data_IF_089024826386
#
_entry.id   IF_089024826386
#
_cell.length_a   1.000
_cell.length_b   1.000
_cell.length_c   1.000
_cell.angle_alpha   90.00
_cell.angle_beta   90.00
_cell.angle_gamma   90.00
#
_symmetry.space_group_name_H-M   'P 1'
#
loop_
_entity.id
_entity.type
_entity.pdbx_description
1 polymer ?
#
# COMPACT_ATOMS: atom_id res chain seq x y z
N UNK A 1 62.33 11.30 -13.69
CA UNK A 1 61.63 10.63 -12.99
C UNK A 1 60.36 11.08 -13.03
N UNK A 2 59.37 10.50 -12.94
CA UNK A 2 58.00 10.78 -13.00
C UNK A 2 57.27 11.40 -12.03
N UNK A 3 56.35 12.38 -12.26
CA UNK A 3 55.40 12.93 -11.12
C UNK A 3 54.47 12.77 -11.62
N UNK A 4 54.18 11.48 -10.43
CA UNK A 4 52.24 11.23 -10.34
C UNK A 4 51.81 11.70 -9.51
N UNK A 5 50.86 12.75 -10.53
CA UNK A 5 49.66 13.60 -9.69
C UNK A 5 48.73 12.37 -9.52
N UNK A 6 48.45 12.52 -9.02
CA UNK A 6 47.19 11.08 -8.15
C UNK A 6 45.72 12.06 -8.95
N UNK A 7 45.63 12.07 -9.53
CA UNK A 7 43.42 12.46 -10.17
C UNK A 7 42.70 12.31 -9.22
N UNK A 8 42.54 13.02 -8.76
CA UNK A 8 41.03 13.36 -7.85
C UNK A 8 39.76 12.39 -8.24
N UNK A 9 39.63 11.24 -8.31
CA UNK A 9 38.72 10.21 -8.68
C UNK A 9 37.13 11.12 -8.33
N UNK A 10 36.63 11.97 -9.61
CA UNK A 10 35.60 12.58 -9.72
C UNK A 10 34.77 11.63 -10.32
N UNK A 11 34.48 11.00 -8.77
CA UNK A 11 33.14 10.39 -9.46
C UNK A 11 31.72 11.19 -9.41
N UNK A 12 31.70 11.79 -10.21
CA UNK A 12 30.53 12.68 -10.76
C UNK A 12 29.37 11.65 -10.54
N UNK A 13 28.28 11.89 -9.71
CA UNK A 13 27.01 11.41 -10.02
C UNK A 13 26.45 11.66 -11.07
N UNK A 14 26.28 11.23 -11.77
CA UNK A 14 25.23 11.53 -13.47
C UNK A 14 24.06 12.04 -12.92
N UNK A 15 24.18 12.95 -13.43
CA UNK A 15 22.96 13.98 -13.19
C UNK A 15 21.68 13.17 -13.62
N UNK A 16 21.38 12.48 -14.57
CA UNK A 16 20.33 11.68 -14.60
C UNK A 16 19.68 11.12 -13.61
N UNK A 17 20.49 10.43 -12.87
CA UNK A 17 20.59 9.40 -11.42
C UNK A 17 19.61 9.76 -10.49
N UNK A 18 19.83 11.06 -10.09
CA UNK A 18 19.47 11.39 -9.14
C UNK A 18 17.52 12.51 -9.44
N UNK A 19 17.69 12.25 -10.76
CA UNK A 19 15.94 12.82 -11.74
C UNK A 19 15.03 12.43 -10.99
N UNK A 20 15.47 10.60 -11.34
CA UNK A 20 14.77 9.26 -11.14
C UNK A 20 14.73 9.05 -9.45
N UNK A 21 15.75 9.28 -9.15
CA UNK A 21 15.48 9.03 -7.66
C UNK A 21 14.56 10.31 -6.79
N UNK A 22 14.58 11.80 -7.12
CA UNK A 22 13.94 12.41 -6.64
C UNK A 22 12.44 12.28 -7.01
N UNK A 23 12.35 11.59 -8.51
CA UNK A 23 11.11 11.67 -8.75
C UNK A 23 9.96 10.51 -7.94
N UNK A 24 11.03 9.44 -8.29
CA UNK A 24 10.76 8.15 -7.25
C UNK A 24 10.04 8.57 -5.69
N UNK A 25 10.92 9.55 -5.06
CA UNK A 25 10.60 9.71 -3.81
C UNK A 25 9.71 10.60 -3.75
N UNK A 26 8.86 11.31 -4.65
CA UNK A 26 7.91 12.38 -4.99
C UNK A 26 6.97 11.22 -5.38
N UNK A 27 6.72 10.40 -6.09
CA UNK A 27 5.43 9.21 -6.13
C UNK A 27 5.51 8.65 -5.08
N UNK A 28 6.65 7.94 -4.30
CA UNK A 28 5.91 7.53 -2.98
C UNK A 28 5.36 8.47 -1.78
N UNK A 29 5.60 9.81 -1.78
CA UNK A 29 5.13 10.28 -1.04
C UNK A 29 3.87 10.66 -1.10
N UNK A 30 3.43 11.22 -2.44
CA UNK A 30 2.52 10.99 -2.89
C UNK A 30 1.28 9.66 -2.63
N UNK A 31 1.84 8.55 -3.00
CA UNK A 31 1.34 7.61 -2.74
C UNK A 31 0.96 7.44 -1.24
N UNK A 32 1.92 7.93 -0.42
CA UNK A 32 1.70 7.78 1.31
C UNK A 32 0.70 9.02 1.59
N UNK A 33 0.77 9.56 0.95
CA UNK A 33 -0.60 10.93 1.12
C UNK A 33 -1.72 10.53 0.55
N UNK A 34 -2.01 9.85 -0.61
CA UNK A 34 -3.54 9.22 -0.68
C UNK A 34 -3.61 8.07 0.48
N UNK A 35 -2.57 7.20 0.78
CA UNK A 35 -2.93 5.91 1.93
C UNK A 35 -3.62 6.74 3.07
N UNK A 36 -2.97 8.15 3.32
CA UNK A 36 -3.37 8.82 4.69
C UNK A 36 -4.86 9.51 4.30
N UNK A 37 -4.93 10.17 3.78
CA UNK A 37 -6.31 10.67 3.21
C UNK A 37 -7.34 9.52 3.09
N UNK A 38 -7.19 7.96 2.56
CA UNK A 38 -8.27 6.88 2.88
C UNK A 38 -7.88 6.21 4.05
N UNK A 39 -7.08 6.87 4.79
CA UNK A 39 -6.44 5.91 6.39
C UNK A 39 -7.87 5.56 7.31
N UNK A 40 -9.03 6.49 6.84
CA UNK A 40 -10.17 5.95 7.84
C UNK A 40 -11.04 5.42 6.59
N UNK A 41 -11.14 4.94 5.65
CA UNK A 41 -11.80 4.14 4.88
C UNK A 41 -11.51 2.51 5.22
N UNK A 42 -10.47 1.89 5.57
CA UNK A 42 -10.17 0.41 5.59
C UNK A 42 -11.57 0.43 7.80
N UNK A 43 -10.56 1.15 8.45
CA UNK A 43 -11.43 1.07 9.82
C UNK A 43 -12.95 1.43 9.48
N UNK A 44 -13.43 2.26 9.02
CA UNK A 44 -14.83 2.91 9.27
C UNK A 44 -15.49 1.65 8.33
N UNK A 45 -15.15 0.94 7.15
CA UNK A 45 -15.80 -0.49 6.46
C UNK A 45 -15.79 -1.26 7.59
N UNK A 46 -14.59 -1.74 8.12
CA UNK A 46 -14.29 -2.81 8.93
C UNK A 46 -15.95 -2.16 10.13
N UNK A 47 -16.02 -1.37 10.43
CA UNK A 47 -16.79 -1.33 11.91
C UNK A 47 -17.83 -1.63 11.27
N UNK A 48 -18.06 -1.12 9.91
CA UNK A 48 -19.84 -1.29 9.59
C UNK A 48 -20.12 -2.93 9.21
N UNK A 49 -18.86 -3.46 8.96
CA UNK A 49 -19.08 -4.95 8.95
C UNK A 49 -19.17 -5.77 9.95
N UNK A 50 -18.44 -5.28 10.93
CA UNK A 50 -18.88 -5.60 12.74
C UNK A 50 -20.44 -5.57 12.74
N UNK A 51 -20.77 -4.19 12.50
CA UNK A 51 -22.39 -3.51 12.78
C UNK A 51 -23.25 -4.87 12.21
N UNK A 52 -23.02 -4.89 11.30
CA UNK A 52 -24.01 -5.60 10.53
C UNK A 52 -23.86 -7.26 10.33
N UNK A 53 -22.94 -7.74 11.13
CA UNK A 53 -22.85 -9.42 11.50
C UNK A 53 -21.93 -10.10 10.00
N UNK A 54 -21.58 -9.15 9.20
CA UNK A 54 -21.19 -9.83 8.29
C UNK A 54 -19.72 -11.08 8.07
N UNK A 55 -19.23 -10.23 9.08
CA UNK A 55 -17.98 -11.39 9.74
C UNK A 55 -18.27 -12.23 10.27
N UNK A 56 -19.06 -12.50 11.13
CA UNK A 56 -20.12 -13.46 12.02
C UNK A 56 -20.91 -14.97 10.34
N UNK A 57 -21.31 -13.81 9.86
CA UNK A 57 -22.07 -14.61 8.44
C UNK A 57 -21.08 -15.45 7.46
N UNK A 58 -19.95 -14.43 7.21
CA UNK A 58 -18.77 -15.65 7.01
C UNK A 58 -18.10 -16.62 7.96
N UNK A 59 -17.64 -16.21 9.54
CA UNK A 59 -17.19 -17.65 9.81
C UNK A 59 -18.81 -18.69 10.13
N UNK A 60 -19.66 -18.49 9.71
CA UNK A 60 -20.20 -19.51 10.27
C UNK A 60 -20.64 -20.49 8.93
N UNK A 61 -20.05 -21.00 7.63
CA UNK A 61 -19.67 -21.50 7.32
C UNK A 61 -18.25 -22.31 7.32
N UNK A 62 -18.61 -23.66 6.51
CA UNK A 62 -17.53 -24.49 7.19
C UNK A 62 -16.16 -23.94 6.97
N UNK A 63 -15.33 -24.22 6.88
CA UNK A 63 -13.44 -23.87 6.33
C UNK A 63 -13.60 -24.52 4.57
N UNK A 64 -13.07 -23.18 3.41
CA UNK A 64 -12.42 -23.36 2.45
C UNK A 64 -14.09 -22.90 1.79
N UNK A 65 -14.98 -22.66 2.38
CA UNK A 65 -16.18 -21.90 1.85
C UNK A 65 -16.28 -20.68 1.56
N UNK A 66 -16.42 -20.59 0.05
CA UNK A 66 -16.45 -19.16 -0.38
C UNK A 66 -17.84 -18.77 -0.40
N UNK A 67 -17.77 -17.64 -0.21
CA UNK A 67 -19.40 -17.16 -0.70
C UNK A 67 -19.06 -15.96 -1.29
N UNK A 68 -20.42 -15.32 -2.12
CA UNK A 68 -20.40 -14.39 -3.06
C UNK A 68 -21.38 -13.12 -2.12
N UNK A 69 -20.86 -12.01 -2.53
CA UNK A 69 -21.99 -10.99 -1.64
C UNK A 69 -23.26 -11.34 -1.91
N UNK A 70 -24.00 -11.67 -2.85
CA UNK A 70 -25.56 -11.72 -2.73
C UNK A 70 -25.69 -13.46 -1.17
N UNK A 71 -24.69 -14.18 -1.61
CA UNK A 71 -24.92 -15.07 -0.38
C UNK A 71 -24.92 -14.52 0.59
N UNK A 72 -23.82 -14.00 1.13
CA UNK A 72 -23.47 -13.13 2.59
C UNK A 72 -25.18 -12.02 2.95
N UNK A 73 -25.11 -11.55 1.99
CA UNK A 73 -26.60 -10.90 2.18
C UNK A 73 -27.56 -11.25 2.43
N UNK A 74 -27.90 -13.29 1.34
CA UNK A 74 -28.92 -12.99 2.31
C UNK A 74 -28.89 -13.86 3.49
N UNK A 75 -27.55 -14.11 4.19
CA UNK A 75 -27.61 -14.50 5.56
C UNK A 75 -27.55 -13.49 6.77
N UNK A 76 -27.80 -12.63 6.33
CA UNK A 76 -27.43 -11.58 7.50
C UNK A 76 -28.37 -11.41 8.34
N UNK A 77 -28.29 -11.34 9.49
CA UNK A 77 -29.27 -10.96 10.60
C UNK A 77 -30.31 -10.11 10.17
N UNK A 78 -31.45 -9.62 9.65
CA UNK A 78 -32.21 -8.48 9.52
C UNK A 78 -33.18 -8.04 10.67
#
# INVERSE_FOLDING_TARGET
MANHLQDPLTTSPKPSLIKEEEQLEEETVSLQAQSLVNTMAFPMVLKAALELGVIDTISAVDEGVWLSASEIVLRLPI
#
